data_IF_570879606840
#
_entry.id   IF_570879606840
#
_cell.length_a   1.000
_cell.length_b   1.000
_cell.length_c   1.000
_cell.angle_alpha   90.00
_cell.angle_beta   90.00
_cell.angle_gamma   90.00
#
_symmetry.space_group_name_H-M   'P 1'
#
loop_
_entity.id
_entity.type
_entity.pdbx_description
1 polymer ?
#
# COMPACT_ATOMS: atom_id res chain seq x y z
N UNK A 1 7.59 19.91 18.45
CA UNK A 1 7.13 19.29 17.33
C UNK A 1 8.11 18.10 17.03
N UNK A 2 9.58 18.88 16.84
CA UNK A 2 10.87 17.51 15.97
C UNK A 2 10.92 16.98 17.48
N UNK A 3 11.12 16.90 18.65
CA UNK A 3 11.73 16.17 19.52
C UNK A 3 10.27 14.83 19.57
N UNK A 4 9.64 14.74 19.18
CA UNK A 4 8.68 13.44 19.38
C UNK A 4 8.86 12.74 18.05
N UNK A 5 9.08 12.97 16.92
CA UNK A 5 9.55 12.57 15.90
C UNK A 5 10.47 11.69 16.10
N UNK A 6 11.94 12.84 16.64
CA UNK A 6 13.29 12.51 16.79
C UNK A 6 12.86 11.03 17.59
N UNK A 7 12.27 11.22 18.74
CA UNK A 7 12.06 10.00 20.27
C UNK A 7 11.63 8.91 19.35
N UNK A 8 10.68 9.20 18.70
CA UNK A 8 9.94 7.94 17.39
C UNK A 8 10.50 6.98 16.61
N UNK A 9 11.69 7.91 15.81
CA UNK A 9 12.11 7.72 14.25
C UNK A 9 13.15 7.54 14.51
N UNK A 10 14.56 8.36 15.38
CA UNK A 10 15.79 8.50 15.10
C UNK A 10 16.26 6.98 15.01
N UNK A 11 17.57 7.31 13.90
CA UNK A 11 17.82 6.17 14.02
C UNK A 11 16.97 4.60 13.56
N UNK A 12 15.96 4.24 13.59
CA UNK A 12 15.41 3.74 12.57
C UNK A 12 15.16 3.09 11.47
N UNK A 13 15.30 1.47 11.34
CA UNK A 13 14.77 1.17 10.09
C UNK A 13 13.77 1.27 9.30
N UNK A 14 13.07 1.82 8.50
CA UNK A 14 11.71 1.75 7.78
C UNK A 14 11.56 0.56 6.75
N UNK A 15 10.80 -0.37 7.12
CA UNK A 15 11.21 -1.51 5.68
C UNK A 15 9.48 -1.42 4.89
N UNK A 16 9.85 -1.66 3.91
CA UNK A 16 8.78 -1.39 2.40
C UNK A 16 8.31 -2.64 2.21
N UNK A 17 7.01 -2.80 2.99
CA UNK A 17 6.55 -4.07 2.17
C UNK A 17 5.55 -4.32 1.37
N UNK A 18 5.98 -3.90 0.29
CA UNK A 18 5.24 -3.56 -1.18
C UNK A 18 6.31 -4.15 -2.08
N UNK A 19 5.45 -4.83 -3.13
CA UNK A 19 5.64 -5.37 -4.36
C UNK A 19 6.03 -4.08 -5.76
N UNK A 20 6.56 -4.34 -6.61
CA UNK A 20 6.75 -3.95 -8.28
C UNK A 20 7.37 -2.20 -7.85
N UNK A 21 8.14 -1.98 -7.33
CA UNK A 21 9.04 -0.70 -7.67
C UNK A 21 9.24 0.59 -6.67
N UNK A 22 7.49 0.18 -6.08
CA UNK A 22 7.11 1.55 -5.13
C UNK A 22 7.86 2.00 -4.19
N UNK A 23 8.44 1.26 -3.40
CA UNK A 23 9.60 1.69 -2.76
C UNK A 23 10.68 3.01 -3.12
N UNK A 24 10.36 3.25 -4.41
CA UNK A 24 11.12 4.26 -5.02
C UNK A 24 9.91 5.76 -4.80
N UNK A 25 8.86 5.48 -4.82
CA UNK A 25 8.23 6.59 -4.44
C UNK A 25 8.24 6.94 -2.68
N UNK A 26 8.68 6.11 -2.16
CA UNK A 26 7.99 5.72 -0.87
C UNK A 26 8.83 6.52 0.27
N UNK A 27 10.51 6.01 -0.23
CA UNK A 27 11.90 6.37 0.56
C UNK A 27 12.05 8.02 0.37
N UNK A 28 12.17 8.53 -0.36
CA UNK A 28 12.36 9.68 -0.40
C UNK A 28 11.76 10.92 0.56
N UNK A 29 9.79 10.42 0.45
CA UNK A 29 10.01 11.51 1.45
C UNK A 29 9.91 11.25 3.04
N UNK A 30 10.21 9.85 3.20
CA UNK A 30 10.38 9.21 4.55
C UNK A 30 11.59 9.63 4.80
N UNK A 31 13.12 9.55 3.93
CA UNK A 31 14.18 10.14 4.33
C UNK A 31 14.34 11.28 4.79
N UNK A 32 13.96 12.37 4.05
CA UNK A 32 13.88 13.36 4.06
C UNK A 32 12.43 14.17 5.29
N UNK A 33 11.74 13.63 5.43
CA UNK A 33 10.72 14.28 6.85
C UNK A 33 11.21 13.61 7.70
N UNK A 34 11.67 12.17 8.28
CA UNK A 34 11.95 11.28 9.31
C UNK A 34 13.21 10.98 9.58
N UNK A 35 13.51 10.96 11.03
CA UNK A 35 15.25 11.18 11.51
C UNK A 35 15.53 9.24 11.06
N UNK A 36 14.95 8.84 9.99
CA UNK A 36 15.46 7.37 9.93
C UNK A 36 16.97 7.13 9.69
N UNK A 37 17.46 6.26 10.04
CA UNK A 37 18.93 5.69 9.62
C UNK A 37 18.40 5.06 8.07
N UNK A 38 17.51 4.60 7.75
CA UNK A 38 17.79 4.14 6.40
C UNK A 38 16.29 3.59 5.96
N UNK A 39 16.03 3.06 4.74
CA UNK A 39 14.64 2.43 4.09
C UNK A 39 15.19 1.59 3.53
N UNK A 40 14.41 0.42 3.60
CA UNK A 40 14.74 -0.94 2.84
C UNK A 40 13.24 -1.70 3.00
N UNK A 41 13.69 -2.31 1.57
CA UNK A 41 12.60 -3.24 0.97
C UNK A 41 12.49 -4.30 1.69
N UNK A 42 11.75 -5.25 1.94
CA UNK A 42 10.97 -6.26 2.62
C UNK A 42 11.58 -7.44 1.41
N UNK A 43 12.97 -7.78 0.72
CA UNK A 43 13.28 -8.86 -0.08
C UNK A 43 11.97 -9.83 -0.03
N UNK A 44 11.40 -10.75 -1.51
CA UNK A 44 10.73 -11.87 -1.68
C UNK A 44 9.57 -12.11 -0.49
N UNK A 45 8.67 -10.70 -0.48
CA UNK A 45 7.74 -10.50 -0.13
C UNK A 45 6.18 -11.15 -0.76
N UNK A 46 5.48 -11.77 -0.67
CA UNK A 46 4.51 -12.38 -1.58
C UNK A 46 3.22 -11.82 -0.88
N UNK A 47 2.88 -10.09 -1.30
CA UNK A 47 2.00 -9.62 -0.98
C UNK A 47 0.72 -10.00 -2.01
N UNK A 48 1.01 -11.15 -2.70
CA UNK A 48 -0.15 -11.13 -4.31
C UNK A 48 -1.07 -12.23 -3.15
N UNK A 49 -0.63 -12.84 -1.67
CA UNK A 49 -1.37 -13.47 -0.99
C UNK A 49 -2.40 -12.82 -0.51
N UNK A 50 -2.69 -11.35 -0.53
CA UNK A 50 -4.02 -10.54 -0.17
C UNK A 50 -4.85 -10.51 -1.16
N UNK A 51 -4.47 -10.70 -2.42
CA UNK A 51 -5.27 -10.46 -3.28
C UNK A 51 -4.54 -9.45 -4.58
N UNK A 52 -4.97 -10.23 -6.07
CA UNK A 52 -4.37 -10.39 -6.97
C UNK A 52 -5.05 -8.75 -7.89
N UNK A 53 -4.40 -7.85 -8.67
CA UNK A 53 -5.55 -7.28 -9.52
C UNK A 53 -5.98 -8.01 -10.54
N UNK A 54 -5.59 -9.16 -11.35
CA UNK A 54 -5.68 -9.94 -12.38
C UNK A 54 -6.66 -10.50 -12.00
N UNK A 55 -7.25 -11.04 -10.19
CA UNK A 55 -8.22 -11.67 -9.79
C UNK A 55 -7.81 -12.98 -9.49
N UNK A 56 -6.67 -13.60 -10.26
CA UNK A 56 -6.06 -15.33 -9.55
C UNK A 56 -5.85 -15.73 -8.58
N UNK A 57 -5.84 -15.02 -7.45
CA UNK A 57 -6.32 -14.39 -5.74
C UNK A 57 -7.12 -13.54 -5.75
N UNK A 58 -8.15 -14.44 -4.77
CA UNK A 58 -9.61 -13.42 -4.29
C UNK A 58 -9.02 -12.49 -3.63
N UNK A 59 -9.36 -11.19 -3.52
CA UNK A 59 -9.33 -10.10 -2.43
C UNK A 59 -10.55 -10.54 -0.80
N UNK A 60 -10.04 -10.99 -0.13
CA UNK A 60 -10.91 -11.18 1.26
C UNK A 60 -10.69 -10.14 1.78
N UNK A 61 -10.14 -8.94 2.48
CA UNK A 61 -10.22 -7.96 2.89
C UNK A 61 -9.88 -6.87 2.44
N UNK A 62 -10.58 -5.81 2.94
CA UNK A 62 -11.03 -4.42 2.36
C UNK A 62 -9.60 -3.94 2.10
N UNK A 63 -9.50 -2.72 1.01
CA UNK A 63 -8.14 -2.15 1.31
C UNK A 63 -7.06 -1.98 1.88
N UNK A 64 -7.73 -1.00 3.09
CA UNK A 64 -6.70 -1.06 4.30
C UNK A 64 -6.54 -1.90 5.28
N UNK A 65 -7.45 -3.17 5.14
CA UNK A 65 -7.02 -4.18 6.50
C UNK A 65 -5.97 -4.85 5.65
N UNK A 66 -5.92 -5.30 4.07
CA UNK A 66 -4.91 -5.80 3.32
C UNK A 66 -3.85 -4.74 3.32
N UNK A 67 -3.77 -3.62 3.26
CA UNK A 67 -2.40 -2.95 3.49
C UNK A 67 -2.24 -3.25 5.35
N UNK A 68 -2.46 -2.96 5.92
CA UNK A 68 -2.51 -3.39 7.11
C UNK A 68 -1.82 -4.59 7.30
N UNK A 69 -2.52 -5.93 6.74
CA UNK A 69 -1.92 -7.32 6.93
C UNK A 69 -0.50 -7.23 6.04
N UNK A 70 -0.67 -6.77 4.73
CA UNK A 70 0.74 -6.52 4.38
C UNK A 70 1.86 -6.34 5.21
N UNK A 71 1.72 -5.23 5.76
CA UNK A 71 2.46 -4.32 6.76
C UNK A 71 3.21 -5.06 7.95
N UNK A 72 2.29 -6.05 8.78
CA UNK A 72 2.44 -7.36 9.72
C UNK A 72 3.50 -8.62 8.79
N UNK A 73 2.80 -8.71 7.61
CA UNK A 73 3.31 -10.03 7.15
C UNK A 73 4.87 -9.37 7.01
N UNK A 74 5.29 -7.97 6.23
CA UNK A 74 6.31 -7.28 6.23
C UNK A 74 7.36 -7.24 7.66
N UNK A 75 6.84 -6.85 8.33
CA UNK A 75 7.38 -7.07 9.76
C UNK A 75 7.77 -8.35 10.43
N UNK A 76 7.19 -9.59 10.11
CA UNK A 76 7.19 -10.61 10.48
C UNK A 76 8.29 -10.97 9.17
N UNK A 77 8.15 -10.74 8.09
CA UNK A 77 9.11 -11.31 7.11
C UNK A 77 10.52 -10.53 7.59
N UNK A 78 10.78 -9.78 7.49
CA UNK A 78 12.29 -8.74 8.18
C UNK A 78 12.96 -8.59 9.56
N UNK A 79 11.67 -8.89 10.25
CA UNK A 79 11.98 -8.22 11.87
C UNK A 79 12.04 -7.37 12.31
N UNK A 80 11.47 -5.68 11.21
CA UNK A 80 11.61 -4.75 11.41
C UNK A 80 10.85 -4.31 12.27
N UNK A 81 10.89 -3.25 13.49
CA UNK A 81 9.58 -2.78 14.16
C UNK A 81 8.88 -1.51 13.55
N UNK A 82 9.05 -1.26 12.57
CA UNK A 82 8.26 0.42 11.57
C UNK A 82 8.57 -0.32 10.04
N UNK A 83 7.46 -0.52 9.79
CA UNK A 83 6.78 -1.13 8.15
C UNK A 83 6.45 -0.44 7.92
N UNK A 84 6.41 -0.08 6.67
CA UNK A 84 5.36 0.44 6.03
C UNK A 84 4.44 -0.28 4.36
N UNK A 85 3.63 0.15 4.49
CA UNK A 85 3.04 -0.91 3.25
C UNK A 85 1.84 -0.16 2.28
N UNK A 86 1.34 -0.79 1.08
CA UNK A 86 0.25 -0.15 0.32
C UNK A 86 -0.36 -1.17 -0.05
N UNK A 87 -2.11 -0.57 -0.23
CA UNK A 87 -2.66 -0.98 -1.39
C UNK A 87 -3.40 0.06 -1.91
N UNK A 88 -3.96 -0.95 -3.31
CA UNK A 88 -4.38 0.28 -4.16
C UNK A 88 -6.23 -0.19 -4.53
N UNK A 89 -7.08 0.12 -4.63
CA UNK A 89 -8.30 -0.28 -5.23
C UNK A 89 -9.19 0.55 -6.22
N UNK A 90 -9.69 0.18 -7.28
CA UNK A 90 -10.22 0.90 -8.21
C UNK A 90 -11.87 0.35 -7.71
N UNK A 91 -12.97 1.27 -7.88
CA UNK A 91 -14.01 0.77 -7.82
C UNK A 91 -14.98 2.24 -7.80
N UNK A 92 -16.22 1.93 -7.57
CA UNK A 92 -17.16 3.02 -7.31
C UNK A 92 -16.74 4.00 -5.85
N UNK A 93 -16.95 5.03 -6.06
CA UNK A 93 -16.71 6.30 -5.31
C UNK A 93 -17.74 6.44 -4.18
N UNK A 94 -17.26 6.15 -3.12
CA UNK A 94 -18.60 5.87 -1.87
C UNK A 94 -19.39 6.67 -1.88
N UNK A 95 -19.42 8.06 -1.52
CA UNK A 95 -19.88 9.57 -1.31
C UNK A 95 -20.75 9.52 -2.85
N UNK A 96 -20.11 8.99 -4.04
CA UNK A 96 -21.08 9.15 -5.52
C UNK A 96 -20.72 7.84 -6.08
N UNK A 97 -21.51 6.38 -6.02
CA UNK A 97 -20.94 5.33 -6.44
C UNK A 97 -21.48 5.19 -8.04
N UNK A 98 -21.85 6.40 -9.02
CA UNK A 98 -21.93 6.16 -10.32
C UNK A 98 -20.34 6.48 -10.94
N UNK A 99 -19.84 7.39 -10.23
CA UNK A 99 -18.43 7.77 -10.20
C UNK A 99 -17.34 7.12 -10.16
N UNK A 100 -16.57 6.06 -11.23
CA UNK A 100 -15.67 5.87 -10.85
C UNK A 100 -13.87 6.56 -9.77
N UNK A 101 -13.43 5.82 -9.07
CA UNK A 101 -12.46 6.44 -8.28
C UNK A 101 -11.31 5.10 -8.19
N UNK A 102 -10.12 5.70 -8.16
CA UNK A 102 -8.93 5.12 -7.74
C UNK A 102 -8.87 5.82 -6.39
N UNK A 103 -8.09 4.35 -5.25
CA UNK A 103 -7.67 4.62 -4.04
C UNK A 103 -6.98 3.54 -3.81
N UNK A 104 -6.03 4.94 -3.24
CA UNK A 104 -4.28 4.66 -2.71
C UNK A 104 -4.53 4.62 -0.80
N UNK A 105 -3.91 3.36 -0.17
CA UNK A 105 -4.44 3.29 1.35
C UNK A 105 -2.29 3.23 1.17
N UNK A 106 -1.89 4.28 2.32
CA UNK A 106 -0.74 3.82 2.45
C UNK A 106 -0.79 3.77 4.28
N UNK A 107 -0.51 2.38 4.87
CA UNK A 107 -0.41 2.33 6.56
C UNK A 107 1.46 2.13 6.82
N UNK A 108 1.96 3.11 8.32
CA UNK A 108 2.88 2.84 8.82
C UNK A 108 2.36 1.95 10.03
N UNK A 109 3.20 0.96 10.26
CA UNK A 109 2.81 0.01 10.92
C UNK A 109 4.24 0.19 12.47
N UNK A 110 4.19 0.51 13.13
CA UNK A 110 4.88 0.79 14.27
C UNK A 110 4.89 -0.44 15.21
N UNK A 111 5.68 -1.20 15.70
CA UNK A 111 5.10 -2.28 16.66
C UNK A 111 6.01 -1.74 18.12
N UNK A 112 6.75 -0.66 18.54
CA UNK A 112 6.77 -0.27 19.40
C UNK A 112 5.40 -0.53 20.59
N UNK A 113 4.73 -0.04 20.25
CA UNK A 113 3.33 0.67 21.05
C UNK A 113 2.26 -0.07 20.11
N UNK A 114 2.47 -0.67 19.05
CA UNK A 114 1.67 -1.62 18.37
C UNK A 114 0.62 -0.15 18.18
N UNK A 115 0.93 0.29 17.41
CA UNK A 115 0.45 1.89 16.92
C UNK A 115 0.79 1.31 15.22
N UNK A 116 -0.36 1.82 14.71
CA UNK A 116 -0.61 2.06 13.17
C UNK A 116 -0.90 3.22 12.57
N UNK A 117 -0.58 4.28 11.05
CA UNK A 117 -1.10 4.97 10.69
C UNK A 117 -1.77 4.95 9.75
N UNK A 118 -2.82 5.30 9.11
CA UNK A 118 -3.47 5.09 8.01
C UNK A 118 -3.82 6.60 7.00
N UNK A 119 -3.30 6.62 5.99
CA UNK A 119 -3.71 7.57 4.75
C UNK A 119 -3.84 6.79 3.54
N UNK A 120 -4.99 7.58 3.20
CA UNK A 120 -6.12 7.09 1.89
C UNK A 120 -5.78 8.63 0.86
N UNK A 121 -5.69 8.21 -0.06
CA UNK A 121 -5.76 9.54 -0.89
C UNK A 121 -6.35 8.66 -2.38
N UNK A 122 -7.33 9.63 -2.85
CA UNK A 122 -8.70 9.09 -3.92
C UNK A 122 -8.58 10.43 -5.16
N UNK A 123 -8.54 9.50 -6.07
CA UNK A 123 -8.71 10.28 -7.52
C UNK A 123 -9.87 9.87 -8.26
N UNK A 124 -10.03 10.65 -8.69
CA UNK A 124 -11.66 10.66 -9.57
C UNK A 124 -11.20 10.81 -11.00
N UNK A 125 -9.94 11.02 -11.45
CA UNK A 125 -9.37 11.12 -12.73
C UNK A 125 -8.96 9.71 -13.34
N UNK A 126 -9.76 8.77 -13.69
CA UNK A 126 -9.42 7.19 -14.01
C UNK A 126 -10.35 6.69 -15.03
N UNK A 127 -9.63 5.84 -15.25
CA UNK A 127 -10.14 4.85 -16.15
C UNK A 127 -10.45 3.71 -15.57
N UNK A 128 -11.94 3.51 -15.08
CA UNK A 128 -12.23 2.11 -14.38
C UNK A 128 -13.28 1.61 -15.01
N UNK A 129 -13.61 0.65 -15.87
CA UNK A 129 -14.32 -0.24 -16.35
C UNK A 129 -14.09 -1.92 -16.35
N UNK A 130 -14.80 -2.33 -17.23
CA UNK A 130 -14.73 -3.70 -17.51
C UNK A 130 -15.55 -4.46 -18.64
N UNK A 131 -15.89 -5.23 -19.44
CA UNK A 131 -16.54 -5.90 -20.80
C UNK A 131 -15.62 -7.49 -20.52
N UNK A 132 -16.59 -8.35 -20.30
CA UNK A 132 -15.92 -9.75 -20.90
C UNK A 132 -16.29 -9.38 -22.36
N UNK A 133 -14.78 -9.78 -22.85
CA UNK A 133 -14.69 -9.92 -24.28
C UNK A 133 -14.50 -11.48 -24.40
N UNK A 134 -15.01 -12.46 -25.59
CA UNK A 134 -14.85 -13.49 -25.98
C UNK A 134 -14.38 -13.58 -27.43
N UNK A 135 -13.80 -12.34 -28.17
CA UNK A 135 -13.48 -12.08 -28.97
C UNK A 135 -12.13 -11.15 -29.48
N UNK A 136 -11.72 -10.82 -29.81
CA UNK A 136 -10.41 -10.23 -29.97
C UNK A 136 -10.84 -8.74 -30.90
N UNK A 137 -11.91 -8.38 -31.81
CA UNK A 137 -12.15 -7.77 -32.04
C UNK A 137 -13.10 -6.45 -30.77
N UNK A 138 -13.77 -7.52 -29.79
CA UNK A 138 -14.00 -6.89 -28.56
C UNK A 138 -13.21 -5.78 -27.79
N UNK A 139 -12.12 -6.80 -27.41
CA UNK A 139 -11.20 -6.22 -26.56
C UNK A 139 -10.34 -5.05 -27.28
N UNK A 140 -10.62 -4.63 -28.80
CA UNK A 140 -9.75 -3.79 -29.19
C UNK A 140 -10.79 -2.52 -29.92
N UNK A 141 -12.20 -2.28 -29.14
CA UNK A 141 -13.01 -1.97 -29.30
C UNK A 141 -13.42 -0.76 -27.91
N UNK A 142 -12.81 -2.18 -27.16
CA UNK A 142 -12.60 -1.39 -25.69
C UNK A 142 -12.10 -0.63 -25.33
#
# INVERSE_FOLDING_TARGET
MPDRLAERFSGRTLAVATRHGKERAIAPPFLEGLPLAQVVVVPDLDTDRFGTFSGEVERRLSPPEAALAKARFGAEASGADLVIASEGSFGPYPPAPFMPCDEEFLVLLDLRDGRHFLHRHVTLDVVFGGERCERLDEVLSF
#
